data_IF_155125645789
#
_entry.id   IF_155125645789
#
_cell.length_a   1.000
_cell.length_b   1.000
_cell.length_c   1.000
_cell.angle_alpha   90.00
_cell.angle_beta   90.00
_cell.angle_gamma   90.00
#
_symmetry.space_group_name_H-M   'P 1'
#
loop_
_entity.id
_entity.type
_entity.pdbx_description
1 polymer ?
#
# COMPACT_ATOMS: atom_id res chain seq x y z
N UNK A 1 -68.30 -21.16 32.39
CA UNK A 1 -68.74 -19.63 32.39
C UNK A 1 -67.07 -18.43 32.01
N UNK A 2 -66.54 -18.98 30.91
CA UNK A 2 -65.13 -18.14 31.27
C UNK A 2 -65.61 -16.59 30.34
N UNK A 3 -65.75 -15.59 30.92
CA UNK A 3 -65.83 -14.35 30.61
C UNK A 3 -64.46 -14.10 29.51
N UNK A 4 -64.52 -14.01 28.31
CA UNK A 4 -63.79 -13.63 27.41
C UNK A 4 -63.73 -12.13 27.55
N UNK A 5 -62.47 -11.85 28.21
CA UNK A 5 -61.80 -10.48 28.30
C UNK A 5 -61.51 -9.48 26.93
N UNK A 6 -62.43 -8.76 26.39
CA UNK A 6 -61.90 -8.20 25.10
C UNK A 6 -61.02 -7.30 25.40
N UNK A 7 -59.67 -7.37 24.83
CA UNK A 7 -58.67 -6.32 24.91
C UNK A 7 -58.88 -5.38 23.60
N UNK A 8 -59.06 -4.16 24.53
CA UNK A 8 -59.75 -2.93 23.10
C UNK A 8 -58.00 -2.58 22.73
N UNK A 9 -57.88 -2.68 21.25
CA UNK A 9 -56.73 -1.96 20.88
C UNK A 9 -56.86 -0.72 20.25
N UNK A 10 -56.14 -0.03 20.79
CA UNK A 10 -55.45 1.27 20.82
C UNK A 10 -54.53 1.29 19.23
N UNK A 11 -55.06 2.13 18.42
CA UNK A 11 -54.42 2.10 17.33
C UNK A 11 -53.57 3.05 17.31
N UNK A 12 -52.54 2.58 16.55
CA UNK A 12 -51.01 3.48 16.15
C UNK A 12 -51.60 4.93 15.88
N UNK A 13 -50.65 6.27 16.47
CA UNK A 13 -51.37 7.50 16.43
C UNK A 13 -50.33 8.14 15.44
N UNK A 14 -50.61 8.68 14.18
CA UNK A 14 -49.53 9.24 13.10
C UNK A 14 -48.95 9.80 13.73
N UNK A 15 -48.54 10.52 15.04
CA UNK A 15 -47.33 11.13 15.49
C UNK A 15 -46.33 9.72 15.59
N UNK A 16 -46.74 8.55 16.10
CA UNK A 16 -46.23 7.15 16.54
C UNK A 16 -45.43 6.68 15.19
N UNK A 17 -46.14 6.71 14.33
CA UNK A 17 -45.21 6.07 13.11
C UNK A 17 -44.05 7.62 12.28
N UNK A 18 -44.66 8.85 12.61
CA UNK A 18 -43.72 9.94 12.03
C UNK A 18 -42.62 10.18 12.86
N UNK A 19 -42.66 9.74 14.03
CA UNK A 19 -41.47 9.72 15.01
C UNK A 19 -40.77 8.33 15.04
N UNK A 20 -41.08 7.23 14.54
CA UNK A 20 -40.58 5.74 14.26
C UNK A 20 -39.38 6.07 13.04
N UNK A 21 -40.33 7.09 12.08
CA UNK A 21 -39.24 7.45 10.73
C UNK A 21 -38.08 8.03 10.96
N UNK A 22 -38.88 9.09 11.81
CA UNK A 22 -37.20 10.01 11.82
C UNK A 22 -36.32 9.39 12.66
N UNK A 23 -36.39 8.58 14.09
CA UNK A 23 -35.73 7.48 14.35
C UNK A 23 -34.55 6.89 13.35
N UNK A 24 -35.45 6.23 12.57
CA UNK A 24 -35.09 5.31 11.91
C UNK A 24 -34.47 5.95 10.28
N UNK A 25 -34.10 7.29 9.88
CA UNK A 25 -33.30 7.82 9.95
C UNK A 25 -32.33 8.28 9.77
N UNK A 26 -32.30 8.58 11.31
CA UNK A 26 -31.13 8.95 11.95
C UNK A 26 -30.32 7.82 11.95
N UNK A 27 -30.94 6.29 12.55
CA UNK A 27 -30.13 5.36 12.27
C UNK A 27 -29.58 4.93 11.26
N UNK A 28 -30.09 5.00 10.22
CA UNK A 28 -29.44 4.87 8.95
C UNK A 28 -28.61 5.72 8.43
N UNK A 29 -28.14 7.08 8.99
CA UNK A 29 -27.22 7.60 8.21
C UNK A 29 -26.17 7.86 9.45
N UNK A 30 -26.39 6.72 10.47
CA UNK A 30 -25.22 6.27 11.76
C UNK A 30 -24.65 5.18 10.55
N UNK A 31 -25.67 4.02 10.37
CA UNK A 31 -24.78 3.10 9.67
C UNK A 31 -24.32 3.01 8.53
N UNK A 32 -24.64 3.96 7.76
CA UNK A 32 -24.06 4.59 6.38
C UNK A 32 -22.86 5.22 6.44
N UNK A 33 -22.07 6.01 7.50
CA UNK A 33 -21.32 6.41 7.70
C UNK A 33 -20.40 5.46 8.11
N UNK A 34 -20.48 4.55 9.21
CA UNK A 34 -19.50 3.37 9.55
C UNK A 34 -19.54 2.26 8.30
N UNK A 35 -20.45 2.33 7.34
CA UNK A 35 -20.22 1.35 6.03
C UNK A 35 -19.28 2.16 4.89
N UNK A 36 -18.91 3.39 5.54
CA UNK A 36 -18.12 4.17 4.71
C UNK A 36 -16.69 4.02 5.27
N UNK A 37 -16.65 4.37 6.52
CA UNK A 37 -15.41 3.86 7.44
C UNK A 37 -15.04 2.49 7.37
N UNK A 38 -15.62 1.53 7.31
CA UNK A 38 -14.96 0.27 7.15
C UNK A 38 -14.33 -0.64 5.70
N UNK A 39 -15.45 0.80 4.65
CA UNK A 39 -14.67 0.58 3.65
C UNK A 39 -13.56 1.08 2.79
N UNK A 40 -13.36 2.60 3.45
CA UNK A 40 -11.98 3.19 3.63
C UNK A 40 -10.83 1.81 4.32
N UNK A 41 -11.13 1.61 5.63
CA UNK A 41 -9.98 1.02 6.44
C UNK A 41 -9.92 -0.29 5.31
N UNK A 42 -10.73 -1.27 4.74
CA UNK A 42 -10.59 -2.08 4.17
C UNK A 42 -9.70 -1.79 2.89
N UNK A 43 -9.78 -0.70 2.06
CA UNK A 43 -8.97 -0.46 0.77
C UNK A 43 -7.32 0.03 1.88
N UNK A 44 -7.37 0.60 2.72
CA UNK A 44 -5.64 0.71 3.47
C UNK A 44 -5.44 0.04 3.48
N UNK A 45 -6.10 -1.58 4.20
CA UNK A 45 -5.38 -2.65 4.30
C UNK A 45 -5.08 -3.51 3.22
N UNK A 46 -5.74 -3.47 2.15
CA UNK A 46 -5.25 -4.57 0.77
C UNK A 46 -4.50 -3.83 -0.12
N UNK A 47 -4.41 -2.10 0.54
CA UNK A 47 -3.09 -1.36 -0.28
C UNK A 47 -1.68 -1.79 0.46
N UNK A 48 -1.68 -2.07 1.53
CA UNK A 48 -0.41 -2.03 2.81
C UNK A 48 -0.11 -4.18 2.47
N UNK A 49 -1.15 -4.87 2.12
CA UNK A 49 -0.71 -6.16 1.48
C UNK A 49 -0.29 -6.17 0.61
N UNK A 50 -0.57 -5.49 -0.48
CA UNK A 50 -0.18 -5.58 -1.63
C UNK A 50 1.00 -4.54 -1.87
N UNK A 51 1.50 -3.76 -0.81
CA UNK A 51 2.84 -2.88 -0.76
C UNK A 51 3.64 -4.53 -0.22
N UNK A 52 3.52 -4.47 0.93
CA UNK A 52 4.31 -5.79 1.24
C UNK A 52 4.46 -7.47 0.40
N UNK A 53 3.50 -7.24 -0.50
CA UNK A 53 3.48 -8.53 -1.43
C UNK A 53 4.31 -8.12 -2.48
N UNK A 54 4.58 -6.99 -2.78
CA UNK A 54 4.87 -6.44 -3.95
C UNK A 54 6.98 -6.09 -3.44
N UNK A 55 7.32 -5.41 -2.07
CA UNK A 55 8.36 -5.66 -1.40
C UNK A 55 8.90 -7.60 -2.02
N UNK A 56 8.21 -8.37 -1.24
CA UNK A 56 9.02 -9.36 -1.61
C UNK A 56 8.63 -10.26 -2.48
N UNK A 57 7.96 -10.11 -4.11
CA UNK A 57 7.86 -10.52 -4.65
C UNK A 57 9.90 -9.91 -5.68
N UNK A 58 10.08 -8.45 -4.98
CA UNK A 58 11.33 -8.41 -5.65
C UNK A 58 12.62 -8.56 -4.79
N UNK A 59 12.50 -9.11 -3.36
CA UNK A 59 13.52 -9.41 -2.54
C UNK A 59 13.93 -11.07 -3.31
N UNK A 60 12.76 -11.67 -3.20
CA UNK A 60 12.75 -13.27 -4.01
C UNK A 60 13.66 -13.08 -5.57
N UNK A 61 13.61 -11.98 -6.33
CA UNK A 61 13.93 -11.84 -7.09
C UNK A 61 15.42 -11.61 -7.27
N UNK A 62 15.42 -10.65 -6.16
CA UNK A 62 17.19 -10.56 -5.78
C UNK A 62 18.06 -11.50 -5.59
N UNK A 63 17.46 -12.64 -4.74
CA UNK A 63 17.53 -13.73 -4.15
C UNK A 63 18.20 -14.81 -5.47
N UNK A 64 17.23 -15.05 -6.56
CA UNK A 64 17.68 -15.33 -7.60
C UNK A 64 18.75 -15.07 -8.13
N UNK A 65 19.19 -13.43 -7.96
CA UNK A 65 20.25 -12.95 -8.87
C UNK A 65 21.42 -12.46 -7.86
N UNK A 66 21.86 -13.06 -6.94
CA UNK A 66 23.03 -12.80 -6.12
C UNK A 66 23.88 -12.06 -6.60
N UNK A 67 25.12 -12.40 -7.98
CA UNK A 67 25.47 -11.68 -8.57
C UNK A 67 25.63 -10.23 -9.15
N UNK A 68 24.24 -9.98 -9.04
CA UNK A 68 23.56 -8.63 -9.24
C UNK A 68 23.95 -7.87 -8.09
N UNK A 69 23.22 -8.68 -6.95
CA UNK A 69 22.87 -7.84 -5.55
C UNK A 69 24.41 -7.79 -4.49
N UNK A 70 25.96 -8.55 -5.17
CA UNK A 70 26.62 -8.28 -4.58
C UNK A 70 27.03 -7.36 -5.68
N UNK A 71 26.99 -6.82 -6.69
CA UNK A 71 27.42 -5.98 -7.79
C UNK A 71 26.35 -4.84 -7.11
N UNK A 72 25.90 -4.26 -6.68
CA UNK A 72 24.69 -3.31 -6.02
C UNK A 72 23.82 -2.94 -7.61
N UNK A 73 23.64 -3.83 -8.04
CA UNK A 73 22.38 -3.63 -9.23
C UNK A 73 21.23 -3.35 -9.25
N UNK A 74 21.05 -3.77 -7.43
CA UNK A 74 19.45 -3.54 -7.05
C UNK A 74 18.99 -2.38 -6.47
N UNK A 75 20.51 -1.23 -6.65
CA UNK A 75 19.89 0.35 -5.71
C UNK A 75 19.31 0.92 -6.63
N UNK A 76 18.32 1.65 -6.35
CA UNK A 76 17.15 2.22 -6.62
C UNK A 76 16.59 3.24 -5.84
N UNK A 77 16.00 4.31 -6.35
CA UNK A 77 15.75 5.19 -6.06
C UNK A 77 14.52 6.06 -6.75
N UNK A 78 12.97 5.83 -6.15
CA UNK A 78 12.19 6.67 -6.75
C UNK A 78 12.07 7.94 -7.46
N UNK A 79 12.82 8.35 -6.53
CA UNK A 79 13.07 10.02 -6.60
C UNK A 79 14.60 10.84 -7.80
N UNK A 80 15.26 9.84 -7.61
CA UNK A 80 16.29 10.36 -8.35
C UNK A 80 16.64 9.18 -9.98
N UNK A 81 16.20 8.15 -9.88
CA UNK A 81 16.83 7.22 -10.66
C UNK A 81 15.84 7.16 -12.21
N UNK A 82 14.40 7.62 -12.17
CA UNK A 82 13.51 7.16 -12.90
C UNK A 82 12.84 5.81 -13.22
N UNK A 83 12.72 5.54 -14.65
CA UNK A 83 12.76 4.61 -14.62
C UNK A 83 13.62 3.51 -15.25
N UNK A 84 14.31 2.28 -15.08
CA UNK A 84 15.46 1.61 -15.57
C UNK A 84 15.23 1.68 -16.85
N UNK A 85 16.11 1.31 -17.63
CA UNK A 85 16.11 0.95 -19.04
C UNK A 85 15.95 -0.13 -19.23
N UNK A 86 14.92 -0.29 -20.49
CA UNK A 86 14.23 -1.02 -21.06
C UNK A 86 15.42 -2.53 -21.87
N UNK A 87 15.47 -3.38 -21.31
CA UNK A 87 16.64 -4.37 -22.08
C UNK A 87 16.04 -4.78 -22.99
N UNK A 88 16.75 -5.06 -24.34
CA UNK A 88 15.99 -5.94 -25.41
C UNK A 88 16.53 -6.78 -25.25
N UNK A 89 15.91 -8.18 -25.75
CA UNK A 89 16.12 -9.46 -25.52
C UNK A 89 16.18 -10.45 -24.43
N UNK A 90 15.53 -9.87 -23.31
CA UNK A 90 14.97 -10.53 -22.33
C UNK A 90 13.78 -10.79 -21.58
N UNK A 91 13.17 -11.70 -21.86
CA UNK A 91 11.77 -12.19 -21.81
C UNK A 91 11.47 -13.57 -21.40
N UNK A 92 10.69 -13.98 -21.46
CA UNK A 92 10.23 -15.55 -21.14
C UNK A 92 11.00 -16.44 -22.05
N UNK A 93 11.25 -15.83 -22.96
CA UNK A 93 11.78 -17.00 -24.29
C UNK A 93 12.75 -17.10 -24.48
N UNK A 94 14.16 -15.65 -24.14
CA UNK A 94 14.98 -15.60 -23.66
C UNK A 94 15.79 -15.15 -22.36
N UNK A 95 16.74 -15.87 -22.48
CA UNK A 95 17.62 -15.36 -21.33
C UNK A 95 18.32 -13.72 -21.30
N UNK A 96 18.40 -13.44 -20.34
CA UNK A 96 19.46 -11.88 -19.96
C UNK A 96 20.61 -12.14 -20.41
N UNK A 97 21.20 -11.39 -21.18
CA UNK A 97 22.64 -11.59 -21.50
C UNK A 97 23.80 -11.00 -20.45
N UNK A 98 23.27 -10.66 -19.13
CA UNK A 98 23.67 -10.73 -18.13
C UNK A 98 23.03 -10.38 -16.77
N UNK A 99 23.70 -10.80 -15.34
CA UNK A 99 23.01 -10.41 -14.30
C UNK A 99 22.66 -8.97 -14.25
N UNK A 100 23.33 -8.23 -14.73
CA UNK A 100 23.24 -6.93 -14.60
C UNK A 100 22.02 -6.08 -14.90
N UNK A 101 21.68 -6.83 -16.86
CA UNK A 101 20.66 -6.66 -17.83
C UNK A 101 19.11 -6.88 -17.01
N UNK A 102 19.49 -8.63 -16.36
CA UNK A 102 18.44 -9.05 -15.47
C UNK A 102 17.67 -8.16 -14.45
N UNK A 103 18.47 -7.80 -13.70
CA UNK A 103 18.56 -6.40 -12.36
C UNK A 103 17.59 -5.31 -12.84
N UNK A 104 18.37 -5.10 -13.90
CA UNK A 104 17.64 -4.06 -14.56
C UNK A 104 15.75 -4.18 -15.03
N UNK A 105 15.80 -5.43 -15.59
CA UNK A 105 14.56 -6.18 -15.97
C UNK A 105 13.49 -6.21 -15.33
N UNK A 106 14.20 -6.59 -13.84
CA UNK A 106 13.58 -7.25 -12.68
C UNK A 106 12.98 -5.73 -12.11
N UNK A 107 13.60 -4.93 -11.70
CA UNK A 107 13.16 -3.69 -11.08
C UNK A 107 12.33 -3.14 -12.02
N UNK A 108 12.37 -2.78 -13.27
CA UNK A 108 11.54 -1.84 -14.25
C UNK A 108 10.27 -3.05 -14.34
N UNK A 109 10.28 -4.28 -14.43
CA UNK A 109 8.90 -5.09 -13.98
C UNK A 109 8.27 -4.81 -13.34
N UNK A 110 9.09 -4.78 -11.58
CA UNK A 110 8.44 -4.50 -10.15
C UNK A 110 8.12 -3.28 -10.24
N UNK A 111 8.63 -2.08 -10.93
CA UNK A 111 7.90 -0.80 -10.78
C UNK A 111 6.62 -0.40 -11.29
N UNK A 112 6.66 -1.17 -12.55
CA UNK A 112 5.48 -1.44 -13.46
C UNK A 112 4.24 -2.21 -13.22
N UNK A 113 4.88 -3.13 -12.29
CA UNK A 113 3.62 -3.82 -11.63
C UNK A 113 2.81 -3.19 -9.95
N UNK A 114 4.06 -2.40 -9.79
CA UNK A 114 3.66 -1.50 -8.42
C UNK A 114 2.61 -0.30 -8.77
N UNK A 115 3.11 -0.08 -9.95
CA UNK A 115 2.32 1.32 -10.40
C UNK A 115 1.19 0.79 -11.47
N UNK A 116 0.44 -0.63 -11.44
CA UNK A 116 -0.87 -0.83 -11.84
C UNK A 116 -1.61 -1.73 -10.52
N UNK A 117 -1.07 -2.04 -9.64
CA UNK A 117 -1.45 -2.42 -8.76
C UNK A 117 -2.11 -1.16 -7.32
N UNK A 118 -1.09 -0.26 -7.42
CA UNK A 118 -1.69 1.14 -6.32
C UNK A 118 -1.68 2.16 -7.39
N UNK A 119 -2.82 2.64 -7.94
CA UNK A 119 -3.02 3.23 -9.14
C UNK A 119 -2.76 4.87 -8.46
N UNK A 120 -2.28 5.14 -6.92
CA UNK A 120 -1.80 6.21 -6.76
C UNK A 120 -0.18 6.60 -7.38
N UNK A 121 0.52 5.65 -7.68
CA UNK A 121 1.98 5.51 -8.02
C UNK A 121 1.47 5.46 -9.76
N UNK A 122 2.77 6.98 -9.81
CA UNK A 122 3.19 7.51 -11.19
C UNK A 122 4.36 6.98 -10.80
N UNK A 123 4.73 6.02 -11.46
CA UNK A 123 6.62 5.47 -11.48
C UNK A 123 7.40 6.20 -12.49
N UNK A 124 6.31 6.89 -13.74
CA UNK A 124 6.79 7.31 -14.79
C UNK A 124 7.12 8.80 -14.40
N UNK A 125 8.66 9.12 -13.70
CA UNK A 125 9.34 10.08 -13.26
C UNK A 125 8.38 11.50 -12.77
N UNK A 126 8.12 11.35 -11.81
CA UNK A 126 7.90 12.15 -10.43
C UNK A 126 7.16 13.86 -10.86
N UNK A 127 5.97 13.40 -10.89
CA UNK A 127 5.29 14.48 -10.66
C UNK A 127 3.85 14.89 -9.28
N UNK A 128 3.95 13.42 -8.81
CA UNK A 128 2.97 12.70 -7.87
C UNK A 128 4.10 12.73 -6.19
N UNK A 129 4.05 13.31 -5.60
CA UNK A 129 4.77 12.83 -4.34
C UNK A 129 4.40 12.09 -2.92
N UNK A 130 3.62 11.32 -3.60
CA UNK A 130 2.72 10.56 -2.34
C UNK A 130 3.49 9.28 -2.28
N UNK A 131 3.89 8.60 -3.49
CA UNK A 131 4.87 7.50 -3.31
C UNK A 131 6.22 7.54 -3.25
N UNK A 132 7.20 6.79 -2.11
CA UNK A 132 8.90 6.95 -2.42
C UNK A 132 9.02 5.70 -2.15
N UNK A 133 10.01 5.08 -3.12
CA UNK A 133 10.79 3.71 -3.15
C UNK A 133 12.25 3.82 -3.22
N UNK A 134 12.75 3.22 -2.53
CA UNK A 134 14.31 3.16 -2.03
C UNK A 134 14.76 1.38 -1.75
N UNK A 135 15.80 1.27 -2.67
CA UNK A 135 16.05 0.38 -2.32
C UNK A 135 17.58 -0.23 -2.20
N UNK A 136 18.04 -0.15 -1.20
CA UNK A 136 19.68 0.01 -0.73
C UNK A 136 19.94 -1.11 0.13
N UNK A 137 21.53 -0.99 0.24
CA UNK A 137 21.88 -1.60 1.40
C UNK A 137 21.90 -0.53 2.56
N UNK A 138 21.40 -1.33 3.87
CA UNK A 138 21.13 -0.34 5.19
C UNK A 138 21.49 -1.03 6.37
N UNK A 139 22.13 -1.05 7.24
CA UNK A 139 23.00 -2.00 8.23
C UNK A 139 22.25 -1.63 9.73
N UNK A 140 21.18 -0.66 9.40
CA UNK A 140 20.27 -0.32 10.18
C UNK A 140 18.68 0.21 9.99
N UNK A 141 17.88 -0.92 9.56
CA UNK A 141 16.85 -0.66 8.61
C UNK A 141 15.66 0.11 9.89
N UNK A 142 15.28 1.40 9.38
CA UNK A 142 14.58 2.33 10.22
C UNK A 142 13.23 1.85 10.13
N UNK A 143 12.75 1.21 11.28
CA UNK A 143 11.03 0.69 11.21
C UNK A 143 10.36 2.02 11.87
N UNK A 144 10.65 3.33 12.14
CA UNK A 144 10.19 4.29 12.30
C UNK A 144 9.32 4.97 11.25
N UNK A 145 8.06 5.52 11.34
CA UNK A 145 7.08 6.12 10.42
C UNK A 145 7.45 6.90 9.53
N UNK A 146 7.90 7.71 8.89
CA UNK A 146 8.24 8.26 7.62
C UNK A 146 7.55 10.36 8.33
N UNK A 147 8.32 11.15 8.59
CA UNK A 147 7.48 12.59 9.19
C UNK A 147 7.20 12.65 7.75
N UNK A 148 7.77 12.61 6.32
CA UNK A 148 7.59 12.86 4.43
C UNK A 148 7.84 11.82 4.01
N UNK A 149 7.20 11.76 2.81
CA UNK A 149 8.05 10.32 2.39
C UNK A 149 9.70 10.62 2.03
N UNK A 150 10.39 9.31 2.16
CA UNK A 150 11.48 10.25 1.69
C UNK A 150 12.39 10.72 2.76
N UNK A 151 12.17 11.08 3.79
CA UNK A 151 12.84 11.46 4.79
C UNK A 151 13.50 10.62 5.87
N UNK A 152 13.98 10.58 6.02
CA UNK A 152 15.15 9.28 7.11
C UNK A 152 15.46 7.81 6.45
N UNK A 153 15.65 7.18 5.22
CA UNK A 153 16.09 6.15 4.93
C UNK A 153 17.87 6.72 4.85
N UNK A 154 18.39 5.58 5.68
CA UNK A 154 20.34 5.79 5.28
C UNK A 154 20.18 4.65 4.63
N UNK A 155 20.12 4.50 3.59
CA UNK A 155 21.11 3.92 2.41
C UNK A 155 23.11 4.09 3.17
N UNK A 156 23.53 3.28 4.41
CA UNK A 156 24.72 3.26 4.82
C UNK A 156 25.42 2.69 3.64
N UNK A 157 25.29 1.70 2.33
CA UNK A 157 25.90 0.50 1.77
C UNK A 157 26.64 0.25 2.80
N UNK A 158 26.48 -0.37 4.02
CA UNK A 158 27.25 -0.84 4.97
C UNK A 158 26.64 -2.42 4.98
N UNK A 159 27.54 -3.64 5.60
CA UNK A 159 27.20 -5.13 5.80
C UNK A 159 26.14 -5.44 4.26
N UNK A 160 25.76 -6.46 4.40
CA UNK A 160 25.35 -7.50 3.30
C UNK A 160 23.82 -7.11 3.78
N UNK A 161 22.98 -6.49 4.42
CA UNK A 161 21.94 -5.96 4.59
C UNK A 161 20.88 -5.44 3.73
N UNK A 162 20.34 -5.89 2.91
CA UNK A 162 19.16 -5.19 1.84
C UNK A 162 18.15 -4.67 2.77
N UNK A 163 17.67 -3.57 2.18
CA UNK A 163 16.17 -3.12 2.49
C UNK A 163 15.76 -2.38 1.40
N UNK A 164 14.04 -2.53 1.53
CA UNK A 164 13.48 -1.79 0.67
C UNK A 164 12.66 -1.32 1.45
N UNK A 165 12.40 -0.02 0.93
CA UNK A 165 11.61 0.89 1.87
C UNK A 165 10.49 1.26 1.29
N UNK A 166 9.13 1.23 1.09
CA UNK A 166 8.01 2.09 0.63
C UNK A 166 7.36 2.53 0.93
N UNK A 167 7.38 4.17 0.75
CA UNK A 167 6.72 4.90 1.59
C UNK A 167 5.18 5.46 0.95
N UNK A 168 4.02 5.81 1.24
CA UNK A 168 3.24 6.66 0.80
C UNK A 168 2.13 7.15 2.07
N UNK A 169 1.51 8.00 1.39
CA UNK A 169 0.41 9.00 1.91
C UNK A 169 -0.64 8.31 1.85
N UNK A 170 -1.33 8.27 3.50
CA UNK A 170 -3.16 7.91 3.77
C UNK A 170 -3.93 8.86 4.06
N UNK A 171 -4.64 9.21 3.49
CA UNK A 171 -5.80 9.86 4.30
C UNK A 171 -6.40 9.75 5.49
N UNK A 172 -6.14 10.73 6.37
CA UNK A 172 -6.88 10.66 7.83
C UNK A 172 -8.11 11.21 7.99
N UNK A 173 -9.28 10.63 8.03
CA UNK A 173 -10.26 11.42 8.28
C UNK A 173 -10.66 12.37 10.02
N UNK A 174 -10.06 11.43 10.62
CA UNK A 174 -10.39 12.09 12.37
C UNK A 174 -9.16 13.31 12.49
N UNK A 175 -8.55 13.86 11.38
CA UNK A 175 -7.57 14.82 11.07
C UNK A 175 -7.31 15.69 10.21
N UNK A 176 -8.64 15.11 9.25
CA UNK A 176 -8.61 15.82 7.64
C UNK A 176 -7.20 16.16 7.00
N UNK A 177 -6.00 14.97 7.22
CA UNK A 177 -4.68 15.78 6.92
C UNK A 177 -3.93 14.03 6.47
N UNK A 178 -3.33 14.48 5.17
CA UNK A 178 -2.37 13.20 4.99
C UNK A 178 -1.22 12.80 5.71
N UNK A 179 -1.24 11.74 5.91
CA UNK A 179 -0.29 10.76 7.25
C UNK A 179 0.54 9.96 6.19
N UNK A 180 2.10 10.47 6.83
CA UNK A 180 3.14 9.45 6.21
C UNK A 180 3.34 7.97 6.49
N UNK A 181 2.85 6.55 5.55
CA UNK A 181 3.57 5.36 6.15
C UNK A 181 4.23 4.84 5.32
N UNK A 182 5.03 3.66 6.23
CA UNK A 182 6.04 3.09 5.44
C UNK A 182 6.02 1.65 5.59
N UNK A 183 6.57 0.87 4.26
CA UNK A 183 6.64 -0.72 4.86
C UNK A 183 7.97 -0.86 4.59
N UNK A 184 9.14 -1.63 5.76
CA UNK A 184 9.79 -1.78 5.28
C UNK A 184 10.05 -3.34 5.14
N UNK A 185 11.12 -4.11 4.13
CA UNK A 185 11.85 -5.45 4.17
C UNK A 185 12.87 -5.45 4.16
N UNK A 186 13.55 -6.11 4.91
CA UNK A 186 14.50 -6.48 4.34
C UNK A 186 15.41 -7.90 4.41
N UNK A 187 16.59 -8.14 4.36
CA UNK A 187 16.85 -9.36 3.75
C UNK A 187 18.43 -9.44 3.76
N UNK A 188 19.31 -10.77 3.85
CA UNK A 188 20.47 -10.84 3.82
C UNK A 188 20.56 -11.80 2.69
N UNK A 189 21.10 -11.60 1.70
CA UNK A 189 21.30 -12.55 0.41
C UNK A 189 22.22 -13.62 0.83
#
# INVERSE_FOLDING_TARGET
MTMMEMKTQLGFTLIEVLVALILFAIGMLGLAKLQLEAHQNSRYSSQRTEITTAASNLIERMRANLPAVNADKYVYSSQSDGLPAAVTGCDESNACGSSYELAQHDLRQWLFAIDQSIPAINTSGSINNDIHIQVCRDSTPTVARPSAPGSNINCDGLLDQWTIYIDWLEHSEAEDKFKPQRQTLSFIP
#
